data_IF_930383287413
#
_entry.id   IF_930383287413
#
_cell.length_a   1.000
_cell.length_b   1.000
_cell.length_c   1.000
_cell.angle_alpha   90.00
_cell.angle_beta   90.00
_cell.angle_gamma   90.00
#
_symmetry.space_group_name_H-M   'P 1'
#
loop_
_entity.id
_entity.type
_entity.pdbx_description
1 polymer ?
#
# COMPACT_ATOMS: atom_id res chain seq x y z
N UNK A 1 1.87 16.02 3.21
CA UNK A 1 1.88 14.81 2.34
C UNK A 1 0.88 13.90 2.39
N UNK A 2 0.38 13.07 1.52
CA UNK A 2 -0.57 11.77 1.74
C UNK A 2 -0.24 10.79 1.42
N UNK A 3 -0.43 9.51 2.02
CA UNK A 3 -0.16 8.24 1.16
C UNK A 3 -1.29 7.46 1.42
N UNK A 4 -1.03 6.23 0.04
CA UNK A 4 -2.11 5.25 0.69
C UNK A 4 -1.22 4.00 0.70
N UNK A 5 -1.73 3.22 1.94
CA UNK A 5 -1.67 2.50 2.37
C UNK A 5 -2.44 1.12 2.15
N UNK A 6 -2.23 -0.06 1.96
CA UNK A 6 -2.61 -1.51 1.53
C UNK A 6 -2.00 -2.51 2.29
N UNK A 7 -0.92 -2.64 3.40
CA UNK A 7 -0.65 -4.03 3.88
C UNK A 7 -0.31 -3.77 5.51
N UNK A 8 0.87 -3.75 5.76
CA UNK A 8 1.46 -3.90 7.09
C UNK A 8 1.63 -2.62 7.70
N UNK A 9 1.64 -1.51 7.07
CA UNK A 9 0.92 -0.19 7.23
C UNK A 9 -0.53 0.34 7.97
N UNK A 10 -1.32 -0.63 7.61
CA UNK A 10 -2.59 0.22 8.08
C UNK A 10 -2.95 0.14 9.27
N UNK A 11 -4.32 0.20 10.21
CA UNK A 11 -4.31 0.35 11.55
C UNK A 11 -3.85 -1.30 11.89
N UNK A 12 -3.88 -1.31 12.74
CA UNK A 12 -3.67 -2.36 13.95
C UNK A 12 -2.74 -3.44 13.40
N UNK A 13 -2.07 -3.54 12.27
CA UNK A 13 -0.98 -4.36 11.41
C UNK A 13 0.14 -3.93 12.22
N UNK A 14 1.09 -5.06 11.94
CA UNK A 14 2.35 -4.98 12.49
C UNK A 14 3.07 -4.06 12.20
N UNK A 15 3.29 -3.12 11.20
CA UNK A 15 3.94 -2.00 10.77
C UNK A 15 2.99 -0.97 11.28
N UNK A 16 2.29 -1.12 11.94
CA UNK A 16 1.26 0.68 11.69
C UNK A 16 1.76 1.20 13.09
N UNK A 17 3.05 0.68 13.72
CA UNK A 17 3.42 1.96 14.71
C UNK A 17 4.60 3.21 13.67
N UNK A 18 4.58 3.05 12.11
CA UNK A 18 5.24 3.22 11.56
C UNK A 18 4.71 5.17 11.33
N UNK A 19 3.19 4.66 11.52
CA UNK A 19 2.19 5.58 11.15
C UNK A 19 1.60 6.59 12.41
N UNK A 20 2.44 5.93 13.28
CA UNK A 20 2.40 7.37 15.07
C UNK A 20 2.03 8.59 14.75
N UNK A 21 2.56 9.00 14.18
CA UNK A 21 2.29 10.97 13.43
C UNK A 21 1.94 11.28 12.16
N UNK A 22 1.19 9.78 11.48
CA UNK A 22 0.06 10.20 10.59
C UNK A 22 -1.30 10.38 10.92
N UNK A 23 -1.99 11.11 10.14
CA UNK A 23 -3.56 11.26 10.13
C UNK A 23 -4.30 10.57 9.77
N UNK A 24 -4.76 9.42 10.07
CA UNK A 24 -6.18 9.13 9.40
C UNK A 24 -7.04 9.62 8.63
N UNK A 25 -7.43 9.70 7.48
CA UNK A 25 -8.23 10.35 6.46
C UNK A 25 -9.46 9.44 5.65
N UNK A 26 -9.06 8.46 5.51
CA UNK A 26 -10.44 7.40 5.50
C UNK A 26 -9.79 6.33 4.95
N UNK A 27 -10.83 5.49 4.34
CA UNK A 27 -10.15 4.14 3.78
C UNK A 27 -10.72 4.58 2.20
N UNK A 28 -9.84 3.72 1.33
CA UNK A 28 -10.11 3.87 -0.06
C UNK A 28 -10.20 2.70 -0.58
N UNK A 29 -10.46 2.44 -2.21
CA UNK A 29 -10.18 1.44 -2.78
C UNK A 29 -9.92 1.96 -4.32
N UNK A 30 -8.36 1.39 -4.62
CA UNK A 30 -7.82 1.96 -6.16
C UNK A 30 -8.16 0.70 -6.87
N UNK A 31 -8.68 1.57 -8.39
CA UNK A 31 -8.84 0.65 -9.48
C UNK A 31 -7.71 0.84 -10.58
N UNK A 32 -7.54 -0.64 -10.68
CA UNK A 32 -6.11 -0.83 -11.84
C UNK A 32 -4.86 -1.54 -11.39
N UNK A 33 -5.01 -1.63 -9.96
CA UNK A 33 -3.87 -2.44 -9.23
C UNK A 33 -4.70 -3.86 -8.72
N UNK A 34 -3.39 -4.61 -9.00
CA UNK A 34 -3.63 -5.76 -8.39
C UNK A 34 -2.72 -6.10 -7.55
N UNK A 35 -3.20 -6.98 -6.16
CA UNK A 35 -2.10 -7.00 -4.83
C UNK A 35 -1.91 -8.37 -4.68
N UNK A 36 -0.62 -8.66 -4.33
CA UNK A 36 0.53 -9.96 -4.34
C UNK A 36 0.59 -9.89 -2.91
N UNK A 37 0.84 -10.82 -2.25
CA UNK A 37 1.32 -11.51 -0.84
C UNK A 37 3.04 -11.85 -1.27
N UNK A 38 3.95 -10.97 -1.03
CA UNK A 38 5.00 -11.36 -1.37
C UNK A 38 6.03 -12.15 0.00
N UNK A 39 5.23 -12.46 0.51
CA UNK A 39 5.87 -13.26 1.81
C UNK A 39 5.43 -12.75 3.10
N UNK A 40 5.99 -11.35 3.59
CA UNK A 40 5.39 -10.69 5.09
C UNK A 40 4.99 -10.05 4.39
N UNK A 41 4.92 -9.40 3.54
CA UNK A 41 4.50 -7.43 2.86
C UNK A 41 4.06 -7.89 1.90
N UNK A 42 2.56 -6.87 0.86
CA UNK A 42 2.42 -6.89 0.09
C UNK A 42 3.21 -5.92 -1.03
N UNK A 43 2.59 -6.43 -2.02
CA UNK A 43 3.19 -5.32 -3.20
C UNK A 43 1.64 -5.55 -4.03
N UNK A 44 1.38 -4.03 -4.95
CA UNK A 44 0.40 -4.09 -5.69
C UNK A 44 1.55 -3.75 -7.50
N UNK A 45 0.72 -4.32 -8.18
CA UNK A 45 1.29 -3.72 -9.68
C UNK A 45 0.31 -2.94 -10.49
N UNK A 46 -0.06 -2.65 -11.71
CA UNK A 46 -0.40 -2.11 -12.61
C UNK A 46 -1.76 -3.88 -12.92
N UNK A 47 -2.62 -3.43 -13.33
CA UNK A 47 -3.57 -4.65 -13.49
C UNK A 47 -4.74 -4.24 -13.69
N UNK A 48 -5.73 -5.33 -13.44
CA UNK A 48 -7.57 -4.73 -13.41
C UNK A 48 -8.28 -5.37 -12.13
N UNK A 49 -7.51 -5.14 -11.31
CA UNK A 49 -8.36 -5.52 -9.99
C UNK A 49 -8.67 -4.15 -9.12
N UNK A 50 -8.98 -4.18 -7.93
CA UNK A 50 -9.44 -3.44 -7.25
C UNK A 50 -8.79 -3.80 -5.85
N UNK A 51 -8.14 -2.49 -5.25
CA UNK A 51 -7.36 -2.74 -3.68
C UNK A 51 -7.62 -2.11 -2.17
N UNK A 52 -8.15 -2.72 -1.66
CA UNK A 52 -8.59 -2.04 -0.05
C UNK A 52 -8.07 -1.14 0.30
N UNK A 53 -7.44 0.02 0.47
CA UNK A 53 -6.49 0.75 1.32
C UNK A 53 -7.09 1.82 2.38
N UNK A 54 -6.17 2.53 2.94
CA UNK A 54 -6.20 3.69 3.91
C UNK A 54 -5.32 4.95 3.74
N UNK A 55 -5.89 5.49 3.51
CA UNK A 55 -5.27 7.87 2.90
C UNK A 55 -4.95 7.79 4.55
N UNK A 56 -3.44 8.79 4.41
CA UNK A 56 -3.34 8.99 5.34
C UNK A 56 -2.47 10.50 5.10
N UNK A 57 -2.09 11.45 6.10
CA UNK A 57 -1.81 12.92 5.98
C UNK A 57 -0.62 12.55 6.90
N UNK A 58 0.48 12.92 6.39
CA UNK A 58 2.28 12.61 6.74
C UNK A 58 2.91 13.61 6.72
N UNK A 59 3.59 13.80 7.28
CA UNK A 59 4.88 15.17 6.62
C UNK A 59 6.31 14.48 6.18
N UNK A 60 7.03 15.70 5.91
CA UNK A 60 8.09 14.94 5.41
C UNK A 60 8.76 13.78 5.38
N UNK A 61 9.12 13.78 6.98
CA UNK A 61 9.97 13.00 7.99
C UNK A 61 9.44 11.90 8.04
N UNK A 62 8.05 11.44 7.85
CA UNK A 62 7.65 10.39 7.98
C UNK A 62 7.52 9.42 6.63
N UNK A 63 7.19 10.56 5.84
CA UNK A 63 7.55 10.08 4.39
C UNK A 63 8.47 9.37 4.27
N UNK A 64 9.92 10.11 4.18
CA UNK A 64 11.18 9.60 3.98
C UNK A 64 11.46 8.21 4.77
N UNK A 65 10.86 8.00 6.23
CA UNK A 65 10.93 7.10 6.85
C UNK A 65 10.37 5.99 6.01
N UNK A 66 9.33 5.38 5.63
CA UNK A 66 8.40 5.05 4.63
C UNK A 66 8.83 4.69 3.22
N UNK A 67 9.39 5.50 2.93
CA UNK A 67 10.28 5.60 1.87
C UNK A 67 11.39 4.69 1.84
N UNK A 68 12.31 4.83 2.99
CA UNK A 68 13.27 3.52 3.79
C UNK A 68 12.65 2.76 3.64
N UNK A 69 11.87 2.04 4.49
CA UNK A 69 11.24 1.34 4.82
C UNK A 69 10.93 -0.02 3.68
N UNK A 70 10.24 0.75 2.50
CA UNK A 70 9.48 0.21 0.99
C UNK A 70 11.14 0.11 0.79
N UNK A 71 12.31 0.49 0.55
CA UNK A 71 13.29 0.54 -0.96
C UNK A 71 12.78 1.10 -1.65
N UNK A 72 12.11 2.33 -1.93
CA UNK A 72 11.63 3.36 -2.87
C UNK A 72 13.14 3.58 -3.73
N UNK A 73 12.80 3.45 -5.49
CA UNK A 73 14.57 3.38 -5.85
C UNK A 73 15.23 2.29 -6.41
N UNK A 74 14.36 0.85 -5.55
CA UNK A 74 14.48 -0.54 -5.48
C UNK A 74 13.76 -1.39 -6.19
N UNK A 75 13.04 -1.77 -4.89
CA UNK A 75 12.08 -3.09 -5.18
C UNK A 75 10.65 -2.02 -5.22
N UNK A 76 10.49 -0.94 -4.95
CA UNK A 76 8.98 -0.02 -4.45
C UNK A 76 9.40 1.31 -5.67
N UNK A 77 8.27 2.04 -6.09
CA UNK A 77 8.38 3.50 -6.80
C UNK A 77 7.30 3.83 -5.94
N UNK A 78 7.08 5.35 -5.83
CA UNK A 78 6.02 5.82 -5.71
C UNK A 78 5.40 6.46 -6.95
N UNK A 79 4.13 6.58 -6.67
CA UNK A 79 3.27 7.00 -7.88
C UNK A 79 1.91 7.66 -7.34
N UNK A 80 2.00 9.05 -7.74
CA UNK A 80 0.59 9.88 -7.59
C UNK A 80 -0.46 9.56 -8.23
N UNK A 81 -1.42 8.99 -6.83
CA UNK A 81 -2.87 9.08 -7.30
C UNK A 81 -3.32 10.21 -6.73
N UNK A 82 -4.73 10.36 -7.65
CA UNK A 82 -6.02 11.51 -6.85
C UNK A 82 -7.16 10.50 -6.13
N UNK A 83 -7.62 10.40 -4.78
CA UNK A 83 -8.34 10.36 -4.06
C UNK A 83 -8.88 10.95 -4.06
N UNK A 84 -10.17 10.83 -3.14
CA UNK A 84 -11.07 11.17 -2.48
C UNK A 84 -10.81 12.46 -1.70
N UNK A 85 -9.71 12.09 -0.77
CA UNK A 85 -8.99 13.16 -0.26
C UNK A 85 -8.07 13.50 -0.53
N UNK A 86 -7.91 13.85 -2.08
CA UNK A 86 -6.56 15.16 -2.40
C UNK A 86 -5.26 13.79 -2.74
N UNK A 87 -4.51 14.10 -3.41
CA UNK A 87 -3.44 13.59 -4.65
C UNK A 87 -2.48 12.67 -3.46
N UNK A 88 -2.49 11.46 -3.22
CA UNK A 88 -1.72 10.43 -2.40
C UNK A 88 -0.89 9.60 -3.44
N UNK A 89 0.17 9.56 -2.31
CA UNK A 89 1.44 8.18 -2.86
C UNK A 89 1.11 6.86 -2.60
N UNK A 90 1.12 5.92 -3.57
CA UNK A 90 1.24 5.23 -4.17
C UNK A 90 2.77 3.97 -3.87
N UNK A 91 2.94 3.04 -2.71
CA UNK A 91 4.22 2.10 -3.32
C UNK A 91 3.66 1.34 -4.47
N UNK A 92 3.93 1.46 -5.76
CA UNK A 92 4.41 0.04 -6.88
C UNK A 92 5.24 -0.57 -6.45
N UNK A 93 4.95 -1.82 -6.59
CA UNK A 93 6.01 -2.76 -6.77
C UNK A 93 6.38 -2.91 -8.26
N UNK A 94 7.98 -3.22 -8.22
CA UNK A 94 8.67 -2.63 -9.36
C UNK A 94 9.06 -4.03 -10.08
N UNK A 95 9.21 -5.24 -9.35
CA UNK A 95 10.00 -6.75 -9.33
C UNK A 95 9.02 -7.69 -9.97
N UNK A 96 9.30 -8.60 -10.62
CA UNK A 96 8.46 -9.87 -11.28
C UNK A 96 7.77 -10.54 -10.00
N UNK A 97 6.31 -10.18 -9.88
CA UNK A 97 4.96 -11.14 -9.25
C UNK A 97 4.98 -12.27 -9.84
N UNK A 98 5.74 -13.06 -10.50
CA UNK A 98 5.87 -14.25 -11.29
C UNK A 98 6.09 -15.53 -9.96
N UNK A 99 5.23 -16.27 -10.14
CA UNK A 99 5.40 -17.59 -8.67
C UNK A 99 4.35 -17.35 -7.47
N UNK A 100 4.44 -15.23 -7.92
CA UNK A 100 3.94 -14.98 -5.96
C UNK A 100 2.00 -15.09 -6.03
N UNK A 101 1.82 -15.34 -4.82
CA UNK A 101 0.08 -15.55 -4.37
C UNK A 101 -0.68 -13.69 -4.91
N UNK A 102 -1.69 -14.04 -5.61
CA UNK A 102 -2.47 -12.59 -5.65
C UNK A 102 -3.50 -13.10 -4.55
N UNK A 103 -3.89 -11.98 -4.23
CA UNK A 103 -4.72 -11.07 -3.13
C UNK A 103 -6.16 -11.00 -4.00
N UNK A 104 -6.89 -12.20 -4.16
CA UNK A 104 -7.72 -11.63 -5.00
C UNK A 104 -8.90 -10.55 -4.38
N UNK A 105 -8.92 -10.86 -2.87
CA UNK A 105 -9.98 -9.75 -2.29
C UNK A 105 -10.04 -8.62 -2.66
N UNK A 106 -8.73 -8.31 -3.12
CA UNK A 106 -8.00 -7.12 -3.24
C UNK A 106 -7.62 -6.44 -1.73
N UNK A 107 -7.41 -7.19 -0.76
CA UNK A 107 -8.03 -7.04 0.68
C UNK A 107 -6.78 -7.69 1.70
N UNK A 108 -5.31 -6.80 2.19
CA UNK A 108 -4.53 -7.25 2.70
C UNK A 108 -4.89 -8.23 4.05
N UNK A 109 -5.96 -7.77 4.94
CA UNK A 109 -6.75 -8.26 5.82
C UNK A 109 -7.05 -9.34 5.44
N UNK A 110 -7.73 -10.00 4.20
CA UNK A 110 -8.32 -10.74 4.08
C UNK A 110 -7.63 -11.70 2.95
N UNK A 111 -6.19 -11.64 3.47
CA UNK A 111 -5.33 -12.18 2.14
C UNK A 111 -4.93 -13.98 2.28
N UNK A 112 -5.79 -14.49 3.19
CA UNK A 112 -6.13 -15.48 3.62
C UNK A 112 -7.44 -16.64 3.27
N UNK A 113 -8.32 -15.45 3.17
CA UNK A 113 -9.49 -16.01 2.64
C UNK A 113 -9.67 -17.11 1.49
N UNK A 114 -10.45 -17.86 2.30
CA UNK A 114 -10.58 -19.12 0.95
C UNK A 114 -11.79 -18.57 -0.31
N UNK A 115 -11.71 -18.97 -1.72
CA UNK A 115 -12.39 -18.61 -2.80
C UNK A 115 -13.23 -19.35 -2.98
#
# INVERSE_FOLDING_TARGET
MRIIVYGSLRRKQGNSHWMTNAQWLGDHAIDGYELYNLGHYPGVVPGEGLVCCEVYRVDASTLGELDALRSVGGEYKRELLQTPYGSAWLYVYQRSVAGKKRITSGDWLQRDAVE
#
